data_IF_320505655677
#
_entry.id   IF_320505655677
#
_cell.length_a   1.000
_cell.length_b   1.000
_cell.length_c   1.000
_cell.angle_alpha   90.00
_cell.angle_beta   90.00
_cell.angle_gamma   90.00
#
_symmetry.space_group_name_H-M   'P 1'
#
loop_
_entity.id
_entity.type
_entity.pdbx_description
1 polymer ?
#
# COMPACT_ATOMS: atom_id res chain seq x y z
N UNK A 1 -0.65 -15.68 15.48
CA UNK A 1 0.42 -14.97 16.58
C UNK A 1 0.00 -13.35 16.71
N UNK A 2 0.56 -12.86 17.62
CA UNK A 2 -0.03 -11.02 18.13
C UNK A 2 1.32 -10.26 17.06
N UNK A 3 1.18 -9.29 16.92
CA UNK A 3 1.84 -8.38 16.69
C UNK A 3 3.01 -7.99 17.82
N UNK A 4 4.10 -7.31 16.90
CA UNK A 4 5.72 -7.39 17.14
C UNK A 4 6.21 -6.38 16.75
N UNK A 5 7.23 -6.39 17.46
CA UNK A 5 7.99 -4.81 17.02
C UNK A 5 9.41 -5.07 17.28
N UNK A 6 9.93 -4.35 16.51
CA UNK A 6 11.26 -4.09 16.35
C UNK A 6 12.06 -3.09 16.68
N UNK A 7 13.11 -3.03 17.00
CA UNK A 7 13.83 -1.20 16.66
C UNK A 7 14.77 -1.88 14.91
N UNK A 8 13.80 -0.77 14.32
CA UNK A 8 14.66 -0.45 12.83
C UNK A 8 14.95 0.63 12.13
N UNK A 9 16.14 0.84 11.72
CA UNK A 9 16.69 2.24 12.23
C UNK A 9 16.58 3.56 12.90
N UNK A 10 16.66 3.15 13.98
CA UNK A 10 16.04 3.53 15.01
C UNK A 10 14.58 4.17 15.58
N UNK A 11 13.92 3.51 14.81
CA UNK A 11 12.44 3.42 15.10
C UNK A 11 12.08 2.08 15.48
N UNK A 12 10.87 2.14 16.48
CA UNK A 12 9.95 1.47 16.49
C UNK A 12 8.83 0.69 15.17
N UNK A 13 9.27 -0.58 14.69
CA UNK A 13 7.96 -0.76 13.68
C UNK A 13 7.47 -1.46 14.38
N UNK A 14 6.08 -1.54 14.36
CA UNK A 14 4.72 -2.88 14.60
C UNK A 14 5.09 -3.57 13.42
N UNK A 15 5.03 -5.18 13.51
CA UNK A 15 4.98 -5.76 12.42
C UNK A 15 4.29 -7.25 12.94
N UNK A 16 3.08 -7.93 11.93
CA UNK A 16 2.57 -9.15 12.06
C UNK A 16 3.04 -10.06 11.00
N UNK A 17 3.39 -11.26 12.10
CA UNK A 17 3.59 -12.35 10.62
C UNK A 17 2.88 -13.65 10.96
N UNK A 18 1.66 -13.85 10.08
CA UNK A 18 1.32 -15.12 9.89
C UNK A 18 1.34 -16.10 8.53
N UNK A 19 0.96 -17.48 8.67
CA UNK A 19 1.43 -18.55 7.60
C UNK A 19 2.69 -19.07 7.42
N UNK A 20 3.14 -19.60 6.57
CA UNK A 20 4.10 -20.46 6.12
C UNK A 20 5.03 -20.78 4.97
N UNK A 21 5.97 -21.00 4.33
CA UNK A 21 6.49 -20.65 2.70
C UNK A 21 7.39 -19.63 2.55
N UNK A 22 7.05 -19.00 1.28
CA UNK A 22 7.91 -17.81 1.06
C UNK A 22 7.61 -16.97 1.82
N UNK A 23 8.67 -15.90 1.69
CA UNK A 23 8.61 -14.77 2.62
C UNK A 23 7.65 -13.66 1.47
N UNK A 24 6.45 -13.29 2.25
CA UNK A 24 5.48 -11.99 1.40
C UNK A 24 6.01 -10.83 1.74
N UNK A 25 6.28 -9.57 2.14
CA UNK A 25 6.19 -8.60 2.51
C UNK A 25 5.30 -7.81 2.27
N UNK A 26 4.38 -7.25 2.62
CA UNK A 26 3.19 -6.17 2.55
C UNK A 26 3.14 -4.62 3.04
N UNK A 27 3.64 -3.31 2.12
CA UNK A 27 4.13 -2.41 2.01
C UNK A 27 2.34 -1.81 2.22
N UNK A 28 1.91 -0.97 3.02
CA UNK A 28 1.03 -0.01 2.98
C UNK A 28 1.59 1.36 2.31
N UNK A 29 -0.29 1.82 1.68
CA UNK A 29 -0.09 2.74 1.31
C UNK A 29 -0.04 4.47 2.09
N UNK A 30 0.10 5.30 1.45
CA UNK A 30 -0.33 7.25 2.43
C UNK A 30 -1.63 6.88 3.49
N UNK A 31 -1.09 7.42 4.70
CA UNK A 31 -1.84 7.71 5.69
C UNK A 31 -2.81 6.39 5.93
N UNK A 32 -2.07 4.77 5.93
CA UNK A 32 -3.01 3.72 6.24
C UNK A 32 -1.99 3.12 7.27
N UNK A 33 -2.41 1.83 7.50
CA UNK A 33 -1.63 0.59 8.55
C UNK A 33 -1.53 -0.36 7.96
N UNK A 34 -0.65 -1.28 8.67
CA UNK A 34 -1.24 -2.73 8.30
C UNK A 34 -2.50 -3.10 8.10
N UNK A 35 -3.62 -3.11 8.90
CA UNK A 35 -4.94 -3.21 8.82
C UNK A 35 -5.65 -3.23 7.61
N UNK A 36 -4.87 -2.40 6.37
CA UNK A 36 -5.10 -2.09 5.36
C UNK A 36 -5.62 -3.06 4.29
N UNK A 37 -4.67 -4.15 4.74
CA UNK A 37 -4.69 -5.49 3.88
C UNK A 37 -5.79 -6.62 4.35
N UNK A 38 -7.13 -5.96 5.06
CA UNK A 38 -7.70 -7.09 5.41
C UNK A 38 -8.47 -8.00 4.77
N UNK A 39 -8.45 -7.70 3.45
CA UNK A 39 -8.79 -8.05 2.04
C UNK A 39 -7.87 -9.62 1.51
N UNK A 40 -6.28 -9.01 1.50
CA UNK A 40 -5.42 -10.06 1.36
C UNK A 40 -4.67 -10.47 2.52
N UNK A 41 -4.26 -10.56 3.75
CA UNK A 41 -3.85 -11.26 4.95
C UNK A 41 -4.07 -12.63 4.61
N UNK A 42 -5.45 -12.53 5.23
CA UNK A 42 -5.78 -13.76 5.00
C UNK A 42 -5.47 -14.99 4.28
N UNK A 43 -6.15 -14.31 3.06
CA UNK A 43 -6.24 -15.65 2.15
C UNK A 43 -4.17 -15.73 1.40
N UNK A 44 -3.89 -15.16 1.82
CA UNK A 44 -2.27 -14.99 1.10
C UNK A 44 -1.88 -15.96 2.08
N UNK A 45 -2.13 -15.95 3.29
CA UNK A 45 -1.45 -16.38 4.42
C UNK A 45 -1.77 -17.94 3.97
N UNK A 46 -2.81 -18.70 3.56
CA UNK A 46 -2.99 -19.57 3.25
C UNK A 46 -1.42 -20.12 2.20
N UNK A 47 -0.56 -19.29 1.54
CA UNK A 47 0.17 -20.20 0.70
C UNK A 47 1.86 -19.15 0.88
N UNK A 48 1.57 -17.93 1.64
CA UNK A 48 3.00 -17.25 2.25
C UNK A 48 3.16 -17.28 3.69
N UNK A 49 4.72 -17.50 3.93
CA UNK A 49 4.84 -16.29 4.98
C UNK A 49 4.39 -15.18 5.03
N UNK A 50 3.57 -14.31 5.16
CA UNK A 50 2.70 -12.85 5.15
C UNK A 50 3.62 -12.09 6.21
N UNK A 51 4.45 -10.97 6.07
CA UNK A 51 5.08 -10.04 6.94
C UNK A 51 3.98 -9.07 6.20
N UNK A 52 3.08 -8.31 7.15
CA UNK A 52 2.70 -7.10 7.16
C UNK A 52 3.00 -6.15 8.62
N UNK A 53 3.43 -4.74 8.05
CA UNK A 53 3.59 -3.85 8.95
C UNK A 53 3.18 -2.51 8.96
N UNK A 54 3.31 -1.50 9.85
CA UNK A 54 3.28 -0.20 9.80
C UNK A 54 4.55 0.58 9.80
N UNK A 55 4.70 1.17 8.54
CA UNK A 55 5.40 2.39 8.28
C UNK A 55 5.63 3.22 9.24
N UNK A 56 7.03 3.63 9.62
CA UNK A 56 7.63 4.94 10.26
C UNK A 56 6.34 5.81 10.16
N UNK A 57 6.36 6.41 11.26
CA UNK A 57 4.76 7.43 11.09
C UNK A 57 3.69 6.93 10.96
N UNK A 58 2.92 5.54 10.96
CA UNK A 58 1.77 5.14 10.24
C UNK A 58 1.64 3.90 11.55
N UNK A 59 0.21 3.76 12.07
CA UNK A 59 -0.62 2.99 12.47
C UNK A 59 0.38 2.37 14.27
N UNK A 60 0.68 1.37 14.86
CA UNK A 60 1.31 1.46 15.62
C UNK A 60 2.84 1.71 16.14
N UNK A 61 3.65 1.96 14.62
CA UNK A 61 5.15 1.80 14.58
C UNK A 61 5.11 3.38 14.89
N UNK A 62 6.19 3.90 15.78
CA UNK A 62 7.15 4.80 16.28
C UNK A 62 6.74 6.02 15.03
N UNK A 63 6.54 7.36 15.59
CA UNK A 63 5.90 8.93 14.50
C UNK A 63 7.14 9.59 14.88
N UNK A 64 8.34 9.60 14.49
CA UNK A 64 9.57 10.28 14.35
C UNK A 64 9.27 11.86 13.58
N UNK A 65 9.43 12.44 14.29
CA UNK A 65 9.12 14.21 13.62
C UNK A 65 10.39 14.53 13.11
N UNK A 66 10.08 14.25 11.85
CA UNK A 66 11.06 14.53 11.03
C UNK A 66 10.61 14.53 9.58
N UNK A 67 11.42 15.07 8.38
CA UNK A 67 10.41 14.83 7.00
C UNK A 67 11.29 13.40 6.72
N UNK A 68 10.15 12.56 6.20
CA UNK A 68 10.55 11.24 5.75
C UNK A 68 11.19 11.25 4.26
N UNK A 69 11.61 10.29 3.55
CA UNK A 69 12.03 10.13 1.81
C UNK A 69 11.70 8.70 1.74
N UNK A 70 11.65 8.93 0.57
CA UNK A 70 11.16 7.44 -0.38
C UNK A 70 12.28 5.85 0.66
N UNK A 71 13.71 7.17 0.18
CA UNK A 71 14.72 5.91 0.61
C UNK A 71 15.05 5.53 2.17
N UNK A 72 14.08 6.30 2.66
CA UNK A 72 14.13 5.94 4.86
C UNK A 72 12.81 4.78 4.57
N UNK A 73 11.83 4.88 3.81
CA UNK A 73 10.98 3.76 4.15
C UNK A 73 11.36 2.05 3.27
N UNK A 74 12.16 2.41 1.88
CA UNK A 74 13.31 1.21 1.45
C UNK A 74 13.78 0.59 2.59
N UNK A 75 14.81 1.85 3.49
CA UNK A 75 15.88 1.20 4.34
C UNK A 75 15.60 0.22 5.73
N UNK A 76 14.07 1.02 6.47
CA UNK A 76 13.21 0.37 6.71
C UNK A 76 12.99 -1.12 6.65
N UNK A 77 12.17 -1.03 5.57
CA UNK A 77 11.91 -2.46 4.74
C UNK A 77 12.93 -3.22 4.87
N UNK A 78 14.18 -3.27 4.18
CA UNK A 78 15.53 -3.79 4.29
C UNK A 78 15.91 -3.99 5.23
N UNK A 79 16.10 -3.15 6.59
CA UNK A 79 16.39 -3.88 8.19
C UNK A 79 15.33 -4.30 8.22
N UNK A 80 13.77 -4.55 8.27
CA UNK A 80 13.02 -5.38 9.01
C UNK A 80 12.88 -6.82 8.46
N UNK A 81 13.35 -7.07 7.06
CA UNK A 81 13.82 -8.11 6.42
C UNK A 81 15.17 -8.46 7.21
N UNK A 82 16.06 -8.10 7.39
CA UNK A 82 17.41 -8.33 8.02
C UNK A 82 17.47 -8.90 9.77
N UNK A 83 16.14 -7.63 10.53
CA UNK A 83 15.95 -8.40 11.53
C UNK A 83 15.28 -9.55 11.58
N UNK A 84 14.27 -9.93 10.75
CA UNK A 84 13.71 -11.52 11.02
C UNK A 84 14.82 -12.64 9.97
N UNK A 85 16.00 -11.82 9.83
CA UNK A 85 16.86 -13.53 9.20
C UNK A 85 16.15 -13.18 7.69
N UNK A 86 15.70 -12.57 6.92
CA UNK A 86 14.69 -12.89 5.93
C UNK A 86 15.62 -12.45 4.55
N UNK A 87 16.52 -13.27 3.74
CA UNK A 87 17.44 -12.85 2.97
C UNK A 87 16.64 -12.64 1.79
N UNK A 88 15.75 -13.49 1.48
CA UNK A 88 15.11 -12.70 0.00
C UNK A 88 13.28 -12.88 0.11
N UNK A 89 13.02 -11.76 -0.22
CA UNK A 89 11.13 -12.03 -0.06
C UNK A 89 10.51 -11.47 -1.34
N UNK A 90 9.39 -11.61 -1.98
CA UNK A 90 8.10 -11.61 -2.83
C UNK A 90 7.76 -10.14 -1.68
N UNK A 91 8.11 -8.94 -2.71
CA UNK A 91 7.69 -7.89 -1.93
C UNK A 91 6.31 -7.40 -2.69
N UNK A 92 5.19 -6.83 -2.11
CA UNK A 92 4.02 -6.35 -2.62
C UNK A 92 3.93 -4.90 -2.00
N UNK A 93 3.46 -4.03 -2.78
CA UNK A 93 3.03 -2.74 -2.44
C UNK A 93 1.54 -2.31 -3.05
N UNK A 94 1.04 -0.92 -2.28
CA UNK A 94 0.02 -0.25 -2.62
C UNK A 94 0.24 1.00 -2.60
N UNK A 95 -0.67 1.45 -3.47
CA UNK A 95 -0.44 3.19 -3.73
C UNK A 95 1.15 3.73 -3.36
N UNK A 96 1.40 4.83 -2.01
CA UNK A 96 2.48 4.77 -1.74
C UNK A 96 3.65 3.58 -1.41
N UNK A 97 2.75 2.56 -0.67
CA UNK A 97 3.98 1.06 -1.05
C UNK A 97 4.41 0.99 -2.29
N UNK A 98 3.57 0.93 -2.97
CA UNK A 98 4.34 0.74 -4.45
C UNK A 98 5.25 1.40 -4.80
N UNK A 99 5.22 2.55 -4.18
CA UNK A 99 6.21 3.97 -4.78
C UNK A 99 7.51 3.04 -3.85
N UNK A 100 7.67 3.30 -2.35
CA UNK A 100 8.51 2.51 -1.26
C UNK A 100 9.18 1.10 -2.19
N UNK A 101 7.87 0.12 -2.92
CA UNK A 101 8.38 -1.05 -3.40
C UNK A 101 10.01 -0.66 -4.88
N UNK A 102 9.01 0.34 -5.72
CA UNK A 102 9.70 0.79 -6.23
C UNK A 102 11.26 0.80 -5.94
N UNK A 103 11.57 2.07 -4.84
CA UNK A 103 12.49 2.49 -4.24
C UNK A 103 13.49 1.92 -3.67
N UNK A 104 12.86 0.62 -3.17
CA UNK A 104 13.15 -0.58 -2.79
C UNK A 104 13.93 -1.53 -3.59
N UNK A 105 13.38 -1.71 -4.54
CA UNK A 105 13.82 -2.56 -6.03
C UNK A 105 14.99 -2.00 -6.32
N UNK A 106 15.06 -0.45 -7.02
CA UNK A 106 16.21 0.11 -7.44
C UNK A 106 17.11 0.33 -5.81
N UNK A 107 17.37 0.14 -4.99
CA UNK A 107 18.39 0.21 -4.05
C UNK A 107 18.92 -1.26 -3.81
N UNK A 108 17.49 -2.38 -3.33
CA UNK A 108 17.94 -3.83 -2.90
C UNK A 108 17.65 -5.05 -3.96
N UNK A 109 17.63 -4.93 -4.89
CA UNK A 109 16.82 -5.86 -6.36
C UNK A 109 17.91 -7.33 -5.41
N UNK A 110 18.89 -7.82 -4.65
CA UNK A 110 19.18 -9.14 -4.71
C UNK A 110 18.30 -9.36 -3.52
N UNK A 111 17.64 -8.51 -2.67
CA UNK A 111 16.64 -8.94 -1.83
C UNK A 111 15.18 -8.88 -2.32
N UNK A 112 14.91 -9.05 -3.64
CA UNK A 112 13.54 -9.49 -3.65
C UNK A 112 13.75 -10.80 -4.61
N UNK A 113 12.45 -11.30 -4.53
CA UNK A 113 11.85 -12.56 -5.38
C UNK A 113 10.95 -11.82 -7.00
N UNK A 114 10.18 -11.53 -6.30
CA UNK A 114 9.28 -11.10 -7.59
C UNK A 114 8.59 -9.90 -6.85
N UNK A 115 8.23 -8.76 -7.30
CA UNK A 115 7.84 -7.38 -7.32
C UNK A 115 5.83 -7.76 -7.45
N UNK A 116 5.37 -7.02 -6.97
CA UNK A 116 3.99 -6.91 -7.46
C UNK A 116 3.50 -5.51 -6.55
N UNK A 117 2.87 -4.80 -7.82
CA UNK A 117 2.44 -3.12 -7.85
C UNK A 117 0.96 -3.33 -7.47
N UNK A 118 0.69 -2.17 -6.79
CA UNK A 118 -1.03 -2.09 -6.89
C UNK A 118 -1.42 -0.55 -7.15
N UNK A 119 -1.82 -0.33 -8.16
CA UNK A 119 -2.54 1.25 -8.14
C UNK A 119 -1.27 1.89 -7.45
N UNK A 120 -0.61 2.59 -8.21
CA UNK A 120 0.93 3.02 -7.69
C UNK A 120 1.16 3.79 -9.02
N UNK A 121 2.28 4.93 -8.48
CA UNK A 121 2.83 6.05 -9.33
C UNK A 121 4.36 5.73 -8.72
N UNK A 122 4.80 6.22 -10.66
CA UNK A 122 6.76 6.32 -10.34
C UNK A 122 6.78 7.97 -10.00
N UNK A 123 6.44 8.26 -9.62
CA UNK A 123 6.27 9.91 -9.36
C UNK A 123 5.23 10.65 -9.33
N UNK A 124 5.44 11.62 -8.42
CA UNK A 124 3.91 12.92 -7.88
C UNK A 124 4.01 13.12 -8.95
N UNK A 125 2.53 13.19 -10.07
CA UNK A 125 2.17 13.61 -11.27
C UNK A 125 1.50 14.96 -11.18
N UNK A 126 1.91 15.96 -10.05
CA UNK A 126 1.64 16.99 -10.23
C UNK A 126 3.13 18.58 -10.02
N UNK A 127 2.38 19.32 -9.91
CA UNK A 127 3.37 20.56 -9.22
C UNK A 127 3.75 20.30 -7.51
N UNK A 128 4.14 21.31 -7.31
CA UNK A 128 4.41 21.64 -5.65
C UNK A 128 2.83 21.97 -5.16
N UNK A 129 1.98 23.29 -5.45
CA UNK A 129 1.27 23.70 -5.27
C UNK A 129 -0.53 22.23 -5.44
N UNK A 130 0.22 21.49 -6.12
CA UNK A 130 -0.99 20.46 -6.33
C UNK A 130 -1.17 19.60 -5.31
N UNK A 131 0.41 19.05 -4.86
CA UNK A 131 0.67 18.24 -3.75
C UNK A 131 0.82 19.36 -2.23
N UNK A 132 0.98 20.45 -1.71
CA UNK A 132 0.33 21.10 -1.10
C UNK A 132 -1.45 21.08 -0.82
N UNK A 133 -2.41 21.16 -1.83
CA UNK A 133 -3.41 20.81 -1.71
C UNK A 133 -3.76 19.36 -1.13
N UNK A 134 -3.10 18.29 -1.46
CA UNK A 134 -3.76 17.14 -1.55
C UNK A 134 -3.18 17.18 -0.13
N UNK A 135 -1.95 17.63 0.89
CA UNK A 135 -1.23 17.70 2.00
C UNK A 135 -2.89 18.12 3.19
N UNK A 136 -3.42 19.70 2.22
CA UNK A 136 -4.33 20.08 3.28
C UNK A 136 -5.66 19.34 3.07
N UNK A 137 -5.82 18.84 2.39
CA UNK A 137 -7.02 18.07 2.08
C UNK A 137 -7.14 16.84 3.35
N UNK A 138 -5.67 15.74 3.19
CA UNK A 138 -5.34 14.94 4.04
C UNK A 138 -5.62 15.53 5.57
N UNK A 139 -4.73 16.56 6.12
CA UNK A 139 -4.89 16.95 7.14
C UNK A 139 -6.97 17.38 7.63
N UNK A 140 -7.28 18.16 6.34
CA UNK A 140 -9.01 17.87 6.70
C UNK A 140 -9.20 17.20 7.07
N UNK A 141 -8.81 15.76 6.39
CA UNK A 141 -10.10 14.37 6.61
C UNK A 141 -9.29 13.57 7.54
N UNK A 142 -8.30 14.03 8.53
CA UNK A 142 -7.97 13.63 9.63
C UNK A 142 -8.89 14.33 10.60
N UNK A 143 -9.43 15.90 10.70
CA UNK A 143 -10.07 16.27 11.72
C UNK A 143 -11.82 15.63 11.70
N UNK A 144 -12.00 15.43 10.06
CA UNK A 144 -13.42 14.61 9.70
C UNK A 144 -13.57 13.59 10.56
N UNK A 145 -12.26 12.47 10.18
CA UNK A 145 -12.50 11.28 10.51
C UNK A 145 -12.46 11.33 12.12
N UNK A 146 -12.35 11.81 13.00
CA UNK A 146 -12.26 12.18 14.16
C UNK A 146 -13.42 12.60 14.81
N UNK A 147 -13.99 13.51 13.85
CA UNK A 147 -15.55 14.29 14.60
C UNK A 147 -16.82 13.28 13.89
N UNK A 148 -16.76 12.21 12.56
CA UNK A 148 -17.50 11.99 12.28
C UNK A 148 -16.93 10.56 11.44
N UNK A 149 -16.49 9.53 11.56
CA UNK A 149 -15.58 8.38 11.24
C UNK A 149 -16.56 8.09 10.16
N UNK A 150 -17.33 7.56 10.22
CA UNK A 150 -18.49 6.70 9.36
C UNK A 150 -18.66 7.81 8.17
N UNK A 151 -19.34 9.06 7.64
CA UNK A 151 -19.34 10.49 6.80
C UNK A 151 -18.11 10.55 6.43
N UNK A 152 -16.80 10.80 7.14
CA UNK A 152 -16.05 10.96 6.40
C UNK A 152 -14.78 9.77 5.81
N UNK A 153 -15.61 8.58 6.16
CA UNK A 153 -15.13 7.47 5.41
C UNK A 153 -15.74 7.15 3.92
N UNK A 154 -17.29 7.33 4.08
CA UNK A 154 -17.88 7.36 2.68
C UNK A 154 -17.61 8.33 2.27
N UNK A 155 -17.26 9.83 2.45
CA UNK A 155 -16.83 10.83 1.51
C UNK A 155 -15.65 10.03 0.65
N UNK A 156 -14.64 10.13 1.83
CA UNK A 156 -13.18 9.61 0.66
C UNK A 156 -13.48 8.45 0.20
N UNK A 157 -14.74 7.01 0.22
CA UNK A 157 -15.25 6.15 -0.97
C UNK A 157 -15.44 6.73 -2.13
N UNK A 158 -16.00 7.75 -2.37
CA UNK A 158 -16.14 8.14 -3.76
C UNK A 158 -15.01 8.92 -4.38
N UNK A 159 -14.01 8.42 -3.77
CA UNK A 159 -12.74 8.94 -5.12
C UNK A 159 -11.89 7.37 -5.21
N UNK A 160 -11.57 6.68 -3.93
CA UNK A 160 -11.28 5.06 -3.85
C UNK A 160 -12.23 4.25 -4.23
N UNK A 161 -13.12 3.97 -4.83
CA UNK A 161 -14.13 3.02 -4.81
C UNK A 161 -14.88 3.05 -5.80
N UNK A 162 -15.18 1.99 -6.91
CA UNK A 162 -15.83 2.14 -8.09
C UNK A 162 -17.58 1.95 -7.57
N UNK A 163 -18.21 3.30 -8.22
CA UNK A 163 -19.87 3.72 -8.11
C UNK A 163 -20.74 2.60 -7.62
N UNK A 164 -20.54 1.20 -8.31
CA UNK A 164 -21.63 0.43 -7.78
C UNK A 164 -20.79 -0.41 -6.36
N UNK A 165 -20.20 -0.38 -6.86
CA UNK A 165 -19.33 -1.42 -4.91
C UNK A 165 -19.67 -0.20 -4.28
N UNK A 166 -19.41 0.87 -3.54
CA UNK A 166 -19.43 2.10 -3.05
C UNK A 166 -21.20 1.75 -2.44
N UNK A 167 -21.87 1.92 -3.88
CA UNK A 167 -23.61 2.04 -3.54
C UNK A 167 -23.74 0.51 -2.50
N UNK A 168 -23.14 -0.33 -2.81
CA UNK A 168 -23.31 -1.51 -2.54
C UNK A 168 -23.17 -1.16 -0.74
N UNK A 169 -21.70 -1.15 -0.38
CA UNK A 169 -21.31 -0.28 0.94
C UNK A 169 -22.30 0.09 1.57
N UNK A 170 -22.78 1.24 1.09
CA UNK A 170 -24.19 2.16 1.57
C UNK A 170 -24.87 1.86 2.06
N UNK A 171 -25.54 0.94 1.17
CA UNK A 171 -26.72 0.48 1.20
C UNK A 171 -26.73 -0.75 2.36
N UNK A 172 -25.42 -1.68 2.19
CA UNK A 172 -25.15 -2.76 2.81
C UNK A 172 -24.23 -2.88 4.10
N UNK A 173 -23.68 -1.93 4.83
CA UNK A 173 -22.60 -1.63 6.08
C UNK A 173 -21.92 -2.79 6.39
N UNK A 174 -23.14 -3.80 7.04
CA UNK A 174 -22.76 -4.92 7.74
C UNK A 174 -22.33 -6.31 6.86
N UNK A 175 -22.90 -6.02 5.83
CA UNK A 175 -22.94 -7.29 4.67
C UNK A 175 -20.87 -7.58 4.61
N UNK A 176 -20.68 -8.53 4.94
CA UNK A 176 -19.26 -9.08 4.76
C UNK A 176 -19.06 -9.46 3.09
N UNK A 177 -18.54 -8.48 2.75
CA UNK A 177 -18.06 -8.71 0.96
C UNK A 177 -16.89 -9.67 0.74
N UNK A 178 -17.01 -10.58 -0.04
CA UNK A 178 -16.04 -11.98 0.12
C UNK A 178 -16.02 -12.95 1.39
N UNK A 179 -16.71 -12.59 2.66
CA UNK A 179 -16.40 -12.99 3.61
C UNK A 179 -15.34 -12.79 4.33
N UNK A 180 -14.68 -11.44 3.81
CA UNK A 180 -13.52 -11.00 4.41
C UNK A 180 -13.92 -9.73 5.28
N UNK A 181 -14.42 -8.90 4.56
CA UNK A 181 -15.02 -7.35 5.58
C UNK A 181 -16.05 -7.20 5.32
N UNK A 182 -16.39 -6.00 6.00
CA UNK A 182 -17.62 -5.64 5.92
C UNK A 182 -17.35 -3.64 5.85
N UNK A 183 -18.01 -3.08 5.63
CA UNK A 183 -18.05 -1.50 5.25
C UNK A 183 -17.65 -0.96 7.11
N UNK A 184 -18.24 -1.41 7.53
CA UNK A 184 -18.25 -1.23 9.44
C UNK A 184 -16.74 -1.86 10.00
N UNK A 185 -15.88 -2.67 9.30
CA UNK A 185 -14.97 -3.33 9.59
C UNK A 185 -13.72 -1.89 8.95
N UNK A 186 -14.21 -1.77 7.64
CA UNK A 186 -13.17 -0.37 6.93
C UNK A 186 -13.28 0.78 7.45
N UNK A 187 -14.63 0.87 7.92
CA UNK A 187 -15.09 2.55 9.11
C UNK A 187 -13.87 2.45 9.98
N UNK A 188 -13.81 1.35 10.90
CA UNK A 188 -13.17 1.03 12.06
C UNK A 188 -12.05 1.00 11.64
N UNK A 189 -11.39 0.33 10.90
CA UNK A 189 -9.93 0.50 10.15
C UNK A 189 -9.47 1.98 10.00
N UNK A 190 -10.29 2.68 9.02
CA UNK A 190 -10.07 3.77 8.69
C UNK A 190 -9.69 4.67 10.02
N UNK A 191 -10.27 4.97 11.13
CA UNK A 191 -10.51 5.51 11.86
C UNK A 191 -9.36 5.39 13.45
N UNK A 192 -9.07 3.97 12.92
CA UNK A 192 -7.99 3.44 13.95
C UNK A 192 -6.57 3.94 13.63
N UNK A 193 -5.78 4.55 14.65
CA UNK A 193 -4.48 4.97 15.01
C UNK A 193 -4.33 5.89 13.41
N UNK A 194 -5.00 6.62 13.63
CA UNK A 194 -5.07 7.86 12.31
C UNK A 194 -3.40 8.74 12.27
N UNK A 195 -3.30 8.92 10.88
CA UNK A 195 -2.22 9.67 11.02
C UNK A 195 -2.23 11.10 11.13
N UNK A 196 -1.50 11.67 12.16
CA UNK A 196 -1.67 12.50 12.82
C UNK A 196 -1.15 13.93 11.91
N UNK A 197 -1.73 15.36 11.98
CA UNK A 197 -1.22 16.44 11.03
C UNK A 197 0.45 16.54 10.65
N UNK A 198 1.02 16.39 11.66
CA UNK A 198 2.30 16.02 11.86
C UNK A 198 2.76 14.77 10.70
N UNK A 199 2.28 13.85 11.13
CA UNK A 199 2.69 12.83 10.15
C UNK A 199 2.58 12.46 8.58
N UNK A 200 1.46 13.05 8.39
CA UNK A 200 1.03 13.69 7.05
C UNK A 200 2.19 14.24 6.65
N UNK A 201 1.98 15.39 7.00
CA UNK A 201 3.60 16.69 6.37
C UNK A 201 5.04 15.69 6.69
N UNK A 202 5.01 14.87 7.26
CA UNK A 202 6.53 14.52 7.11
C UNK A 202 6.49 12.76 6.30
N UNK A 203 5.38 12.57 5.63
CA UNK A 203 4.74 11.50 4.49
C UNK A 203 5.16 12.23 3.27
N UNK A 204 4.18 13.36 3.40
CA UNK A 204 3.78 14.38 2.08
C UNK A 204 5.51 14.62 1.41
N UNK A 205 6.42 15.26 2.36
CA UNK A 205 7.91 15.05 2.18
C UNK A 205 8.58 14.26 1.20
N UNK A 206 8.48 12.89 1.44
CA UNK A 206 8.77 11.36 0.86
C UNK A 206 8.13 11.69 -0.48
N UNK A 207 6.80 12.14 -0.67
CA UNK A 207 6.39 12.24 -1.89
C UNK A 207 6.84 13.43 -2.81
N UNK A 208 7.21 14.53 -2.39
CA UNK A 208 7.76 15.98 -2.92
C UNK A 208 8.75 15.80 -3.86
N UNK A 209 9.61 14.66 -3.67
CA UNK A 209 10.76 14.92 -4.12
C UNK A 209 11.27 13.23 -4.78
N UNK A 210 9.83 11.99 -4.65
CA UNK A 210 10.23 11.31 -5.38
C UNK A 210 9.61 11.28 -7.20
N UNK A 211 10.88 10.70 -7.70
CA UNK A 211 11.16 10.41 -9.45
C UNK A 211 12.14 9.22 -9.60
N UNK A 212 11.28 8.12 -9.75
CA UNK A 212 12.10 6.78 -9.81
C UNK A 212 11.99 6.49 -11.64
N UNK A 213 11.09 7.41 -12.19
CA UNK A 213 10.99 7.09 -14.04
C UNK A 213 12.64 6.41 -14.32
N UNK A 214 13.50 7.52 -14.81
CA UNK A 214 14.60 6.67 -15.30
C UNK A 214 15.18 5.87 -14.49
N UNK A 215 15.09 5.34 -12.96
CA UNK A 215 15.56 4.14 -12.75
C UNK A 215 14.64 3.23 -12.66
N UNK A 216 13.46 3.09 -13.53
CA UNK A 216 12.86 2.16 -13.52
C UNK A 216 13.63 0.61 -14.30
N UNK A 217 14.04 1.15 -15.07
CA UNK A 217 15.05 -0.13 -16.00
C UNK A 217 15.97 -0.78 -15.45
N UNK A 218 16.41 -0.22 -13.98
CA UNK A 218 16.71 -1.07 -13.54
C UNK A 218 16.76 -2.07 -12.39
N UNK A 219 15.61 -1.94 -12.64
CA UNK A 219 14.43 -3.31 -11.58
C UNK A 219 14.57 -4.75 -13.14
N UNK A 220 14.59 -5.15 -12.59
CA UNK A 220 15.19 -6.37 -13.50
C UNK A 220 14.43 -7.81 -13.21
N UNK A 221 13.91 -7.31 -11.50
CA UNK A 221 13.16 -8.57 -11.02
C UNK A 221 11.69 -9.09 -11.75
N UNK A 222 11.49 -10.19 -11.80
CA UNK A 222 9.94 -10.24 -12.39
C UNK A 222 8.90 -9.38 -11.51
N UNK A 223 7.83 -8.33 -11.79
CA UNK A 223 7.17 -7.98 -11.50
C UNK A 223 5.79 -7.75 -12.41
N UNK A 224 4.55 -8.02 -11.42
CA UNK A 224 2.91 -7.88 -11.40
C UNK A 224 2.32 -6.50 -11.59
N UNK A 225 2.03 -5.71 -12.92
CA UNK A 225 1.48 -4.23 -12.21
C UNK A 225 0.08 -4.64 -12.21
N UNK A 226 -0.69 -4.13 -11.04
CA UNK A 226 -2.08 -4.42 -11.03
C UNK A 226 -2.62 -3.48 -11.26
N UNK A 227 -3.38 -2.59 -12.00
CA UNK A 227 -4.27 -1.38 -12.35
C UNK A 227 -5.33 -1.32 -12.47
N UNK A 228 -6.43 -0.56 -11.76
CA UNK A 228 -7.56 -0.37 -11.82
C UNK A 228 -7.81 0.49 -12.80
N UNK A 229 -8.94 0.28 -13.79
CA UNK A 229 -9.46 0.50 -14.57
C UNK A 229 -9.79 2.27 -14.45
N UNK A 230 -10.54 2.02 -13.34
CA UNK A 230 -11.29 3.86 -13.07
C UNK A 230 -10.28 4.66 -11.82
N UNK A 231 -9.13 4.13 -11.41
CA UNK A 231 -8.41 4.63 -10.84
C UNK A 231 -8.21 6.39 -10.41
N UNK A 232 -8.54 7.12 -9.84
CA UNK A 232 -8.48 8.59 -10.14
C UNK A 232 -7.84 9.28 -8.91
N UNK A 233 -6.97 8.50 -7.87
CA UNK A 233 -5.82 8.83 -7.31
C UNK A 233 -4.35 8.20 -8.13
N UNK A 234 -4.56 7.34 -8.69
CA UNK A 234 -3.08 6.34 -8.97
C UNK A 234 -3.32 6.45 -10.72
N UNK A 235 -3.43 7.19 -11.15
CA UNK A 235 -4.28 6.80 -13.06
C UNK A 235 -3.71 5.60 -13.12
N UNK A 236 -4.36 5.09 -14.25
CA UNK A 236 -3.83 4.12 -15.33
C UNK A 236 -2.67 4.07 -16.32
N UNK A 237 -2.74 5.21 -16.43
CA UNK A 237 -1.83 5.67 -17.58
C UNK A 237 0.04 5.68 -16.62
N UNK A 238 -0.19 5.80 -14.90
CA UNK A 238 1.14 5.90 -14.62
C UNK A 238 1.30 4.23 -14.41
N UNK A 239 0.74 3.85 -13.84
CA UNK A 239 0.84 1.96 -14.10
C UNK A 239 1.65 1.53 -15.91
N UNK A 240 0.93 1.86 -16.39
CA UNK A 240 1.03 1.69 -17.67
C UNK A 240 2.83 2.26 -18.06
N UNK A 241 3.10 3.74 -16.95
CA UNK A 241 4.54 4.47 -17.66
C UNK A 241 5.40 3.52 -17.22
N UNK A 242 5.26 2.67 -15.78
CA UNK A 242 5.40 2.11 -14.79
C UNK A 242 6.12 0.87 -15.87
N UNK A 243 4.79 0.12 -16.28
CA UNK A 243 5.11 -1.39 -17.25
C UNK A 243 5.89 -1.04 -18.26
N UNK A 244 6.02 0.00 -18.96
CA UNK A 244 6.88 0.86 -20.32
C UNK A 244 8.25 0.86 -19.83
N UNK A 245 8.79 0.70 -18.52
CA UNK A 245 9.90 0.76 -18.39
C UNK A 245 10.37 -0.34 -17.50
N UNK A 246 9.82 -1.29 -16.77
CA UNK A 246 10.18 -2.34 -16.04
C UNK A 246 10.29 -3.29 -16.98
N UNK A 247 11.69 -3.60 -17.41
CA UNK A 247 11.71 -4.51 -19.03
C UNK A 247 11.30 -6.56 -18.47
N UNK A 248 10.77 -6.76 -17.26
CA UNK A 248 10.16 -8.10 -16.86
C UNK A 248 9.00 -7.45 -16.02
N UNK A 249 8.21 -6.92 -16.83
CA UNK A 249 6.56 -6.97 -15.81
C UNK A 249 5.51 -7.34 -17.21
N UNK A 250 4.70 -7.72 -16.08
CA UNK A 250 3.55 -7.82 -16.92
C UNK A 250 2.19 -7.01 -16.12
N UNK A 251 1.25 -6.09 -17.31
CA UNK A 251 0.80 -5.35 -16.35
C UNK A 251 -1.08 -5.78 -16.70
N UNK A 252 -1.63 -5.89 -15.38
CA UNK A 252 -3.26 -6.42 -15.36
C UNK A 252 -3.87 -5.18 -15.20
N UNK A 253 -5.18 -5.06 -16.00
CA UNK A 253 -6.06 -4.06 -15.97
C UNK A 253 -7.73 -4.79 -15.19
N UNK A 254 -7.63 -3.93 -13.54
CA UNK A 254 -8.53 -4.52 -12.93
C UNK A 254 -9.92 -3.68 -13.39
N UNK A 255 -10.60 -4.45 -14.12
CA UNK A 255 -12.22 -3.72 -14.98
C UNK A 255 -13.08 -3.40 -14.34
N UNK A 256 -13.54 -2.20 -13.86
CA UNK A 256 -14.40 -1.72 -13.66
C UNK A 256 -14.24 -1.53 -11.60
N UNK A 257 -13.03 -1.18 -11.56
CA UNK A 257 -12.52 -1.25 -9.69
C UNK A 257 -11.99 0.35 -9.92
N UNK A 258 -11.92 1.23 -9.15
CA UNK A 258 -11.11 2.26 -8.78
C UNK A 258 -9.67 2.17 -7.70
N UNK A 259 -9.29 2.65 -6.74
CA UNK A 259 -8.08 3.02 -6.17
C UNK A 259 -8.39 1.66 -5.02
N UNK A 260 -9.28 1.43 -4.55
CA UNK A 260 -9.36 0.15 -3.95
C UNK A 260 -9.64 -1.13 -4.26
N UNK A 261 -8.92 -0.99 -5.24
CA UNK A 261 -9.48 -2.70 -6.12
C UNK A 261 -9.02 -3.81 -5.21
N UNK A 262 -7.69 -3.58 -4.60
CA UNK A 262 -7.76 -4.51 -3.49
C UNK A 262 -8.37 -5.21 -2.63
N UNK A 263 -9.97 -4.66 -2.45
CA UNK A 263 -11.10 -4.62 -1.06
C UNK A 263 -12.44 -5.08 -2.54
N UNK A 264 -12.41 -3.90 -3.04
CA UNK A 264 -13.52 -3.91 -4.16
C UNK A 264 -13.67 -5.68 -5.27
N UNK A 265 -12.63 -5.80 -5.72
CA UNK A 265 -12.28 -7.28 -6.28
C UNK A 265 -11.45 -8.06 -5.69
N UNK A 266 -11.00 -7.91 -4.28
CA UNK A 266 -10.32 -8.98 -3.24
C UNK A 266 -10.33 -10.25 -4.15
N UNK A 267 -11.15 -11.35 -4.60
CA UNK A 267 -10.98 -12.72 -4.94
C UNK A 267 -9.78 -12.20 -6.29
N UNK A 268 -9.90 -11.86 -7.30
CA UNK A 268 -9.76 -11.62 -8.73
C UNK A 268 -8.29 -10.63 -8.04
N UNK A 269 -7.44 -10.05 -7.14
CA UNK A 269 -6.51 -9.65 -7.20
C UNK A 269 -5.90 -10.58 -6.44
N UNK A 270 -6.18 -11.10 -5.50
CA UNK A 270 -5.76 -12.62 -4.66
C UNK A 270 -5.12 -13.81 -5.84
N UNK A 271 -6.04 -13.74 -6.63
CA UNK A 271 -5.77 -14.92 -7.18
C UNK A 271 -4.77 -14.53 -8.27
N UNK A 272 -4.91 -13.13 -9.10
CA UNK A 272 -3.58 -12.58 -10.00
C UNK A 272 -2.17 -12.69 -9.04
N UNK A 273 -2.58 -12.35 -7.63
CA UNK A 273 -0.88 -12.06 -6.89
C UNK A 273 -0.34 -13.73 -6.32
N UNK A 274 -1.49 -14.15 -6.33
CA UNK A 274 -1.15 -16.01 -5.83
C UNK A 274 -0.47 -16.43 -6.95
N UNK A 275 -1.32 -16.42 -8.71
CA UNK A 275 -0.58 -17.22 -9.44
C UNK A 275 0.74 -16.55 -9.97
N UNK A 276 0.68 -15.76 -10.01
CA UNK A 276 1.86 -14.59 -10.23
C UNK A 276 3.15 -15.36 -9.30
N UNK A 277 3.35 -15.21 -8.07
CA UNK A 277 4.13 -15.02 -7.03
C UNK A 277 4.15 -16.91 -7.02
N UNK A 278 3.35 -17.72 -6.90
CA UNK A 278 3.56 -19.16 -7.20
C UNK A 278 4.13 -19.51 -8.75
N UNK A 279 4.16 -18.55 -10.13
CA UNK A 279 4.86 -19.19 -11.23
C UNK A 279 6.41 -19.27 -11.52
N UNK A 280 6.58 -20.64 -11.29
CA UNK A 280 8.29 -21.29 -11.75
C UNK A 280 9.04 -19.61 -12.29
#
# INVERSE_FOLDING_TARGET
>A
MGKEFALINGTKICYEIKGEGEPLILVHGFGADKEVWIAQFNPLTEHFKVIRFDNRGAGESERPDHPYTMEMFADDTAALMDHLNIQKAHILGWSLGGMIVQQFAVKYPEKINKIVLINTLPKWPGDDKGLQVYQENEIQGYYKKRENPRAAYFNGAKLGFYRTFRKEMIQNPKKKFYGLFSAEDLIRISAHNLSRPQDIKNQIHALSRYDVVEDLSKIQNETLILAAEKDRLTPKSMNELIHAHIPNSKLIVIEKAGHESPREKAPEVNQHIILFLKSD
#
